data_IF_499330423265
#
_entry.id   IF_499330423265
#
_cell.length_a   1.000
_cell.length_b   1.000
_cell.length_c   1.000
_cell.angle_alpha   90.00
_cell.angle_beta   90.00
_cell.angle_gamma   90.00
#
_symmetry.space_group_name_H-M   'P 1'
#
loop_
_entity.id
_entity.type
_entity.pdbx_description
1 polymer ?
#
# COMPACT_ATOMS: atom_id res chain seq x y z
N UNK A 1 9.62 9.14 5.07
CA UNK A 1 8.71 8.84 4.62
C UNK A 1 7.56 8.48 5.76
N UNK A 2 6.69 8.69 5.78
CA UNK A 2 5.37 8.42 6.84
C UNK A 2 5.72 6.78 7.20
N UNK A 3 6.15 6.66 8.47
CA UNK A 3 6.15 5.71 8.75
C UNK A 3 4.22 5.09 9.49
N UNK A 4 3.29 5.77 9.68
CA UNK A 4 1.89 5.76 9.24
C UNK A 4 1.23 4.62 8.19
N UNK A 5 1.66 4.84 7.42
CA UNK A 5 1.19 4.04 5.99
C UNK A 5 1.68 2.51 5.66
N UNK A 6 2.98 2.77 6.16
CA UNK A 6 3.28 1.30 6.27
C UNK A 6 2.97 0.41 7.90
N UNK A 7 2.46 1.14 8.60
CA UNK A 7 1.77 0.36 9.95
C UNK A 7 0.18 0.78 9.66
N UNK A 8 -0.24 1.34 8.75
CA UNK A 8 -1.55 1.39 8.23
C UNK A 8 -2.50 0.17 7.50
N UNK A 9 -0.54 -0.21 6.67
CA UNK A 9 -0.68 -1.16 5.70
C UNK A 9 -1.07 -2.72 6.22
N UNK A 10 0.04 -3.02 7.50
CA UNK A 10 -0.13 -3.73 8.29
C UNK A 10 -0.98 -4.03 9.39
N UNK A 11 -1.56 -3.47 9.84
CA UNK A 11 -2.71 -3.36 10.65
C UNK A 11 -4.18 -3.19 10.08
N UNK A 12 -4.55 -2.56 9.34
CA UNK A 12 -5.82 -2.36 8.57
C UNK A 12 -5.86 -2.93 7.23
N UNK A 13 -4.63 -3.38 6.71
CA UNK A 13 -4.86 -4.07 5.53
C UNK A 13 -4.32 -5.62 5.80
N UNK A 14 -3.42 -5.45 6.30
CA UNK A 14 -3.16 -7.10 7.30
C UNK A 14 -1.96 -7.34 6.00
N UNK A 15 -1.20 -6.33 5.58
CA UNK A 15 -0.44 -6.85 4.37
C UNK A 15 0.84 -7.08 5.61
N UNK A 16 1.74 -8.28 4.87
CA UNK A 16 3.05 -8.94 5.42
C UNK A 16 4.37 -7.68 5.10
N UNK A 17 4.84 -7.39 6.02
CA UNK A 17 6.43 -6.40 5.52
C UNK A 17 6.95 -6.88 4.46
N UNK A 18 7.24 -8.46 3.58
CA UNK A 18 7.58 -8.44 2.37
C UNK A 18 6.65 -8.49 1.40
N UNK A 19 5.27 -8.22 1.72
CA UNK A 19 5.03 -7.62 0.39
C UNK A 19 4.55 -6.67 0.17
N UNK A 20 4.93 -5.28 1.59
CA UNK A 20 4.83 -4.29 1.10
C UNK A 20 6.13 -3.94 0.77
N UNK A 21 7.65 -4.20 0.73
CA UNK A 21 8.48 -4.16 0.29
C UNK A 21 8.67 -4.91 -1.06
N UNK A 22 7.77 -5.68 -1.70
CA UNK A 22 7.40 -5.85 -3.23
C UNK A 22 7.13 -5.00 -3.65
N UNK A 23 5.70 -4.55 -3.46
CA UNK A 23 5.25 -3.01 -3.99
C UNK A 23 6.15 -1.80 -3.87
N UNK A 24 6.96 -1.49 -2.83
CA UNK A 24 8.06 -0.72 -3.03
C UNK A 24 8.54 -0.75 -3.70
N UNK A 25 9.46 -1.61 -3.98
CA UNK A 25 10.82 -2.19 -4.92
C UNK A 25 10.84 -1.78 -6.46
N UNK A 26 9.28 -1.74 -6.67
CA UNK A 26 8.66 -1.20 -8.12
C UNK A 26 7.94 0.24 -8.07
N UNK A 27 8.09 1.02 -7.05
CA UNK A 27 7.41 2.39 -6.60
C UNK A 27 8.58 3.25 -6.16
N UNK A 28 9.87 3.03 -6.50
CA UNK A 28 11.07 3.74 -6.18
C UNK A 28 10.94 5.06 -6.46
N UNK A 29 10.15 5.32 -7.93
CA UNK A 29 10.41 6.73 -8.80
C UNK A 29 8.62 7.11 -8.19
N UNK A 30 7.60 6.87 -8.02
CA UNK A 30 6.37 7.28 -7.86
C UNK A 30 5.57 7.15 -6.70
N UNK A 31 6.01 7.31 -5.53
CA UNK A 31 5.20 6.89 -4.48
C UNK A 31 3.34 6.57 -4.79
N UNK A 32 2.64 7.30 -5.53
CA UNK A 32 1.56 7.01 -5.94
C UNK A 32 0.88 6.14 -6.42
N UNK A 33 2.15 5.46 -7.27
CA UNK A 33 1.95 3.81 -7.37
C UNK A 33 1.87 2.36 -6.75
N UNK A 34 2.11 3.07 -5.12
CA UNK A 34 2.00 1.71 -4.29
C UNK A 34 0.78 1.13 -4.06
N UNK A 35 -0.12 2.05 -4.01
CA UNK A 35 -1.46 1.13 -4.43
C UNK A 35 -1.85 0.62 -5.35
N UNK A 36 -1.29 0.89 -6.60
CA UNK A 36 -1.51 -0.13 -7.74
C UNK A 36 -0.85 -1.40 -8.12
N UNK A 37 0.63 -1.23 -7.53
CA UNK A 37 1.71 -1.91 -7.34
C UNK A 37 1.24 -3.08 -6.51
N UNK A 38 0.43 -3.11 -5.08
CA UNK A 38 -0.02 -3.92 -4.42
C UNK A 38 -0.97 -4.54 -4.96
N UNK A 39 -2.16 -3.91 -5.97
CA UNK A 39 -3.24 -4.99 -6.74
C UNK A 39 -2.28 -5.37 -7.84
N UNK A 40 -1.47 -4.76 -8.60
CA UNK A 40 -0.64 -5.74 -9.67
C UNK A 40 -0.38 -6.97 -9.14
N UNK A 41 0.16 -6.93 -7.71
CA UNK A 41 1.17 -8.22 -7.73
C UNK A 41 -0.17 -9.25 -6.37
N UNK A 42 -1.44 -8.76 -7.38
CA UNK A 42 -2.42 -9.51 -6.38
C UNK A 42 -2.57 -9.39 -4.78
N UNK A 43 -1.59 -8.78 -4.06
CA UNK A 43 -1.77 -8.70 -2.32
C UNK A 43 -2.42 -7.93 -1.92
N UNK A 44 -3.61 -6.96 -2.93
CA UNK A 44 -4.68 -6.44 -2.26
C UNK A 44 -5.76 -6.91 -2.88
N UNK A 45 -6.91 -6.17 -2.70
CA UNK A 45 -8.04 -6.27 -3.11
C UNK A 45 -8.81 -4.93 -3.66
N UNK A 46 -9.59 -4.84 -4.55
CA UNK A 46 -10.44 -3.75 -4.62
C UNK A 46 -10.80 -3.15 -3.76
N UNK A 47 -11.51 -3.78 -2.76
CA UNK A 47 -12.11 -2.89 -1.58
C UNK A 47 -11.01 -2.65 -0.58
N UNK A 48 -9.61 -3.23 -0.54
CA UNK A 48 -8.49 -2.68 0.21
C UNK A 48 -7.73 -1.77 -0.25
N UNK A 49 -7.60 -1.73 -1.54
CA UNK A 49 -7.47 -0.78 -2.42
C UNK A 49 -7.92 0.69 -2.19
N UNK A 50 -9.45 0.68 -2.28
CA UNK A 50 -10.45 2.00 -2.21
C UNK A 50 -10.36 2.34 -0.12
N UNK A 51 -9.69 1.93 0.60
CA UNK A 51 -9.65 1.76 1.77
C UNK A 51 -7.93 2.62 1.80
N UNK A 52 -6.95 2.30 1.09
CA UNK A 52 -5.63 3.03 0.84
C UNK A 52 -5.58 4.44 0.47
N UNK A 53 -6.90 4.27 -0.37
CA UNK A 53 -6.64 5.75 -1.17
C UNK A 53 -7.62 6.58 -0.09
N UNK A 54 -8.22 6.19 0.23
CA UNK A 54 -9.48 6.80 1.07
C UNK A 54 -7.90 7.54 2.34
N UNK A 55 -7.51 6.63 3.12
CA UNK A 55 -6.62 7.16 4.21
C UNK A 55 -5.51 8.18 3.28
N UNK A 56 -4.68 7.90 2.23
CA UNK A 56 -4.09 8.59 1.45
C UNK A 56 -4.24 10.32 1.39
N UNK A 57 -5.72 10.09 1.30
CA UNK A 57 -6.59 11.52 0.72
C UNK A 57 -7.21 12.28 2.15
N UNK A 58 -6.93 11.23 3.08
CA UNK A 58 -7.24 11.94 4.60
C UNK A 58 -6.05 12.13 5.32
N UNK A 59 -4.99 11.73 5.48
CA UNK A 59 -3.28 11.73 5.71
C UNK A 59 -2.46 12.66 5.76
#
# INVERSE_FOLDING_TARGET
>A
MSENLISFLQEEIHLSSDQIKLALNKVQQSPNQLPIALLQYGLINLGQLDKIFDWIETA
#
